data_IF_304093133153
#
_entry.id   IF_304093133153
#
_cell.length_a   1.000
_cell.length_b   1.000
_cell.length_c   1.000
_cell.angle_alpha   90.00
_cell.angle_beta   90.00
_cell.angle_gamma   90.00
#
_symmetry.space_group_name_H-M   'P 1'
#
loop_
_entity.id
_entity.type
_entity.pdbx_description
1 polymer ?
#
# COMPACT_ATOMS: atom_id res chain seq x y z
N UNK A 1 -0.64 -10.15 1.82
CA UNK A 1 -0.75 -8.28 2.10
C UNK A 1 0.23 -8.69 3.20
N UNK A 2 0.53 -6.99 2.75
CA UNK A 2 1.93 -5.75 3.28
C UNK A 2 1.84 -4.92 3.90
N UNK A 3 2.76 -4.94 4.93
CA UNK A 3 2.76 -3.93 6.07
C UNK A 3 3.60 -2.68 6.22
N UNK A 4 3.00 -1.70 6.13
CA UNK A 4 4.33 -0.65 6.18
C UNK A 4 4.03 0.74 7.31
N UNK A 5 3.37 0.53 8.52
CA UNK A 5 3.40 0.74 10.24
C UNK A 5 3.89 0.12 11.16
N UNK A 6 4.60 0.39 11.89
CA UNK A 6 5.20 -0.18 13.08
C UNK A 6 3.98 -0.20 14.17
N UNK A 7 3.83 -1.12 14.71
CA UNK A 7 2.87 -1.11 16.12
C UNK A 7 3.86 -0.29 17.35
N UNK A 8 2.54 0.96 17.51
CA UNK A 8 3.37 1.90 18.82
C UNK A 8 2.33 1.83 19.86
N UNK A 9 2.58 1.20 21.11
CA UNK A 9 2.09 0.49 22.22
C UNK A 9 1.45 2.02 22.55
N UNK A 10 0.35 1.89 23.43
CA UNK A 10 -0.35 2.92 24.02
C UNK A 10 -1.21 4.07 22.54
N UNK A 11 -0.82 3.44 21.85
CA UNK A 11 -1.48 4.96 20.48
C UNK A 11 -2.14 3.68 19.74
N UNK A 12 -1.69 2.72 18.78
CA UNK A 12 -2.52 1.93 17.99
C UNK A 12 -3.49 0.31 18.84
N UNK A 13 -4.71 0.35 18.44
CA UNK A 13 -5.33 -0.42 19.08
C UNK A 13 -4.85 -1.90 19.33
N UNK A 14 -4.55 -3.05 20.15
CA UNK A 14 -4.16 -4.18 20.86
C UNK A 14 -4.81 -4.91 19.57
N UNK A 15 -5.97 -4.63 19.46
CA UNK A 15 -6.54 -5.85 18.30
C UNK A 15 -6.09 -5.69 16.71
N UNK A 16 -5.25 -4.44 16.33
CA UNK A 16 -4.59 -3.92 15.21
C UNK A 16 -3.15 -4.27 14.91
N UNK A 17 -2.61 -4.96 16.16
CA UNK A 17 -1.34 -5.65 16.58
C UNK A 17 -1.04 -6.99 15.80
N UNK A 18 -0.12 -6.99 14.87
CA UNK A 18 0.13 -8.11 14.30
C UNK A 18 2.12 -8.51 14.19
N UNK A 19 2.41 -9.58 14.75
CA UNK A 19 3.76 -9.60 15.34
C UNK A 19 3.88 -10.89 14.31
N UNK A 20 4.98 -10.49 13.48
CA UNK A 20 5.51 -11.14 11.99
C UNK A 20 7.19 -11.41 11.95
N UNK A 21 7.70 -12.10 12.03
CA UNK A 21 8.90 -12.94 12.41
C UNK A 21 9.94 -11.63 13.06
N UNK A 22 9.41 -11.97 14.28
CA UNK A 22 9.68 -10.69 15.55
C UNK A 22 9.65 -9.49 15.33
N UNK A 23 8.91 -9.38 14.33
CA UNK A 23 8.40 -7.55 13.85
C UNK A 23 6.78 -7.28 14.38
N UNK A 24 6.80 -6.10 15.07
CA UNK A 24 5.74 -5.84 15.69
C UNK A 24 4.92 -4.81 14.41
N UNK A 25 3.94 -5.15 13.82
CA UNK A 25 3.25 -4.19 12.94
C UNK A 25 1.76 -3.64 13.06
N UNK A 26 1.11 -2.86 12.81
CA UNK A 26 -0.27 -1.97 12.80
C UNK A 26 -0.85 -2.71 11.64
N UNK A 27 -2.16 -3.90 11.41
CA UNK A 27 -2.66 -3.89 10.50
C UNK A 27 -3.74 -2.88 10.33
N UNK A 28 -4.15 -3.02 9.14
CA UNK A 28 -4.96 -2.31 8.76
C UNK A 28 -5.81 -0.56 8.83
N UNK A 29 -3.79 -0.44 8.73
CA UNK A 29 -3.73 1.32 8.34
C UNK A 29 -4.10 1.96 7.46
N UNK A 30 -5.16 3.07 7.20
CA UNK A 30 -5.56 3.57 6.01
C UNK A 30 -4.10 4.38 5.73
N UNK A 31 -3.63 3.85 4.81
CA UNK A 31 -2.16 4.67 4.49
C UNK A 31 -2.71 5.45 3.63
N UNK A 32 -2.48 7.03 3.82
CA UNK A 32 -3.04 7.90 2.78
C UNK A 32 -2.13 8.25 1.68
N UNK A 33 -2.11 7.87 0.71
CA UNK A 33 -1.53 8.42 -0.36
C UNK A 33 -1.52 10.40 -0.68
N UNK A 34 -2.81 10.54 -0.76
CA UNK A 34 -3.31 12.05 -1.28
C UNK A 34 -4.45 11.88 -0.55
N UNK A 35 -4.54 13.49 0.34
CA UNK A 35 -6.16 13.95 1.18
C UNK A 35 -6.65 14.61 0.36
N UNK A 36 -8.14 14.48 0.74
CA UNK A 36 -9.07 15.07 0.16
C UNK A 36 -8.67 16.98 0.18
N UNK A 37 -8.91 17.21 -1.08
CA UNK A 37 -8.64 18.82 -1.71
C UNK A 37 -6.71 19.00 -1.71
N UNK A 38 -6.06 18.08 -1.68
CA UNK A 38 -4.72 17.95 -1.75
C UNK A 38 -4.98 18.31 -3.83
N UNK A 39 -4.38 19.37 -4.23
CA UNK A 39 -4.00 20.05 -5.53
C UNK A 39 -3.01 18.30 -5.56
N UNK A 40 -3.18 17.78 -6.86
CA UNK A 40 -2.37 17.11 -7.64
C UNK A 40 -2.14 17.53 -9.03
N UNK A 41 -0.59 17.58 -9.56
CA UNK A 41 -0.85 18.32 -10.97
C UNK A 41 -0.20 16.65 -11.68
N UNK A 42 -0.96 16.61 -13.27
CA UNK A 42 -0.78 15.69 -14.36
C UNK A 42 1.33 15.13 -14.09
N UNK A 43 1.14 14.09 -13.91
CA UNK A 43 2.32 13.69 -13.87
C UNK A 43 3.38 13.20 -12.53
N UNK A 44 2.62 13.99 -11.37
CA UNK A 44 2.65 13.79 -9.97
C UNK A 44 2.80 12.16 -9.74
N UNK A 45 4.06 11.58 -8.61
CA UNK A 45 3.88 10.35 -8.42
C UNK A 45 4.24 10.70 -6.96
N UNK A 46 3.16 9.73 -6.13
CA UNK A 46 3.41 9.41 -4.86
C UNK A 46 4.33 8.54 -4.45
N UNK A 47 4.89 7.90 -4.16
CA UNK A 47 5.97 6.55 -3.49
C UNK A 47 5.65 5.82 -2.53
N UNK A 48 5.46 5.02 -1.77
CA UNK A 48 5.27 4.39 -0.63
C UNK A 48 6.09 3.15 -1.12
N UNK A 49 6.64 2.36 0.58
CA UNK A 49 7.43 1.49 0.56
C UNK A 49 6.21 0.57 1.40
N UNK A 50 6.23 -0.88 1.20
CA UNK A 50 6.19 -1.62 1.94
C UNK A 50 6.79 -3.30 1.82
N UNK A 51 6.63 -3.62 3.12
CA UNK A 51 7.36 -4.74 3.44
C UNK A 51 6.19 -6.35 3.39
N UNK A 52 6.28 -7.18 2.79
CA UNK A 52 5.68 -8.43 2.27
C UNK A 52 5.26 -9.01 3.73
N UNK A 53 4.33 -9.45 4.05
CA UNK A 53 3.65 -10.28 5.13
C UNK A 53 4.49 -11.56 5.35
N UNK A 54 5.03 -12.09 4.32
CA UNK A 54 5.95 -13.39 4.33
C UNK A 54 7.04 -13.53 3.15
N UNK A 55 8.32 -13.76 3.13
CA UNK A 55 9.05 -14.18 2.57
C UNK A 55 8.33 -15.72 1.71
N UNK A 56 8.73 -14.89 0.74
CA UNK A 56 8.66 -16.24 -0.71
C UNK A 56 6.80 -16.48 -0.53
N UNK A 57 6.03 -15.45 -0.16
CA UNK A 57 4.71 -15.09 -0.70
C UNK A 57 4.38 -16.05 -2.39
N UNK A 58 3.50 -15.89 -2.97
CA UNK A 58 3.54 -16.37 -4.63
C UNK A 58 2.94 -14.96 -4.71
N UNK A 59 2.30 -14.29 -3.86
CA UNK A 59 1.43 -13.17 -5.02
C UNK A 59 0.92 -11.64 -3.35
N UNK A 60 1.76 -10.64 -3.42
CA UNK A 60 1.26 -9.78 -2.88
C UNK A 60 0.11 -8.82 -3.41
N UNK A 61 -0.92 -8.23 -2.32
CA UNK A 61 -2.49 -8.10 -2.77
C UNK A 61 -2.23 -6.55 -1.94
N UNK A 62 -2.45 -5.74 -2.81
CA UNK A 62 -2.59 -4.72 -2.30
C UNK A 62 -4.27 -3.73 -2.88
N UNK A 63 -4.75 -3.27 -1.64
CA UNK A 63 -6.17 -2.72 -1.95
C UNK A 63 -5.72 -1.17 -1.78
N UNK A 64 -6.33 -0.83 -2.91
CA UNK A 64 -6.84 0.68 -3.12
C UNK A 64 -8.28 1.22 -2.58
N UNK A 65 -8.09 2.04 -1.53
CA UNK A 65 -9.79 2.71 -0.82
C UNK A 65 -9.35 4.16 -0.78
N UNK A 66 -10.58 4.40 -1.46
CA UNK A 66 -10.93 6.19 -1.08
C UNK A 66 -11.99 6.12 -0.12
N UNK A 67 -11.75 7.36 0.68
CA UNK A 67 -12.95 7.85 1.81
C UNK A 67 -12.94 9.15 1.08
N UNK A 68 -14.55 10.19 1.80
CA UNK A 68 -14.51 11.26 1.78
C UNK A 68 -13.76 11.69 3.37
N UNK A 69 -13.75 11.12 4.10
CA UNK A 69 -13.13 11.64 5.50
C UNK A 69 -11.81 11.26 5.69
N UNK A 70 -11.56 12.54 5.86
CA UNK A 70 -9.71 12.87 6.33
C UNK A 70 -9.10 11.89 7.64
N UNK A 71 -10.56 12.46 8.72
CA UNK A 71 -9.59 11.71 10.13
C UNK A 71 -9.80 10.04 9.77
N UNK A 72 -9.54 9.35 8.92
CA UNK A 72 -9.63 7.79 9.07
C UNK A 72 -8.23 7.45 9.37
N UNK A 73 -7.91 6.35 10.15
CA UNK A 73 -6.86 5.84 10.46
C UNK A 73 -6.75 4.88 10.32
N UNK A 74 -7.99 3.64 10.20
CA UNK A 74 -7.82 2.22 10.25
C UNK A 74 -8.91 2.40 9.17
N UNK A 75 -8.47 1.09 7.68
CA UNK A 75 -9.64 0.82 7.02
C UNK A 75 -11.03 0.31 7.67
N UNK A 76 -12.00 0.82 7.06
CA UNK A 76 -13.06 0.99 8.03
C UNK A 76 -13.16 -0.53 7.02
N UNK A 77 -14.61 -0.97 8.57
CA UNK A 77 -15.35 -2.87 8.21
C UNK A 77 -15.85 -2.96 6.72
N UNK A 78 -16.51 -1.55 6.51
CA UNK A 78 -17.56 -1.48 5.20
C UNK A 78 -16.55 -0.72 4.14
N UNK A 79 -15.38 -0.68 3.85
CA UNK A 79 -14.67 0.22 3.16
C UNK A 79 -14.73 -0.38 1.84
N UNK A 80 -15.21 1.02 1.24
CA UNK A 80 -15.30 0.22 -0.53
C UNK A 80 -13.69 0.35 -0.78
N UNK A 81 -13.31 -0.89 -1.27
CA UNK A 81 -12.43 -0.99 -1.98
C UNK A 81 -12.16 -1.04 -3.36
N UNK A 82 -11.56 0.15 -3.97
CA UNK A 82 -11.34 0.38 -6.13
C UNK A 82 -11.14 -0.95 -6.42
N UNK A 83 -10.14 -0.86 -6.56
CA UNK A 83 -9.86 -2.58 -6.95
C UNK A 83 -8.33 -3.03 -6.50
N UNK A 84 -8.39 -4.41 -6.08
CA UNK A 84 -6.97 -5.26 -5.84
C UNK A 84 -5.59 -5.30 -7.15
N UNK A 85 -5.05 -4.68 -6.64
CA UNK A 85 -3.51 -4.94 -7.62
C UNK A 85 -3.03 -6.46 -6.55
N UNK A 86 -2.90 -7.61 -7.29
CA UNK A 86 -1.99 -8.39 -7.39
C UNK A 86 -0.55 -8.16 -7.20
N UNK A 87 0.55 -8.38 -7.15
CA UNK A 87 1.59 -8.14 -7.43
C UNK A 87 2.47 -9.70 -6.95
N UNK A 88 2.66 -9.92 -8.42
CA UNK A 88 3.42 -11.45 -8.36
C UNK A 88 4.96 -11.49 -7.79
N UNK A 89 5.43 -12.08 -6.92
CA UNK A 89 6.38 -12.19 -6.13
C UNK A 89 6.99 -13.47 -6.96
N UNK A 90 8.20 -12.88 -8.50
CA UNK A 90 8.89 -13.65 -9.58
C UNK A 90 10.67 -13.03 -8.62
N UNK A 91 11.00 -14.42 -7.66
CA UNK A 91 11.95 -14.41 -7.32
C UNK A 91 12.35 -12.94 -6.39
N UNK A 92 11.52 -12.72 -5.32
CA UNK A 92 11.68 -11.69 -4.30
C UNK A 92 12.59 -12.26 -3.55
N UNK A 93 13.94 -11.40 -2.85
CA UNK A 93 15.03 -11.45 -2.46
C UNK A 93 14.75 -10.18 -1.82
N UNK A 94 13.61 -10.74 -0.56
CA UNK A 94 13.27 -10.51 0.88
C UNK A 94 13.30 -8.49 0.72
N UNK A 95 12.79 -7.89 0.18
CA UNK A 95 12.98 -6.66 -0.22
C UNK A 95 11.47 -5.91 -0.24
N UNK A 96 11.22 -4.61 0.14
CA UNK A 96 10.69 -3.72 0.46
C UNK A 96 10.06 -3.50 -1.28
N UNK A 97 8.67 -3.86 -1.36
CA UNK A 97 7.84 -3.19 -1.94
C UNK A 97 7.73 -1.79 -2.32
N UNK A 98 7.82 -1.27 -4.13
CA UNK A 98 7.97 0.03 -3.96
C UNK A 98 6.60 0.01 -4.63
N UNK A 99 5.18 1.13 -4.12
CA UNK A 99 3.45 1.12 -4.68
C UNK A 99 4.23 2.70 -5.17
N UNK A 100 4.39 2.88 -6.46
CA UNK A 100 4.25 4.19 -7.29
C UNK A 100 2.64 4.21 -7.70
N UNK A 101 2.13 5.11 -7.08
CA UNK A 101 0.75 6.50 -7.31
C UNK A 101 1.01 7.05 -8.79
N UNK A 102 0.83 7.58 -9.71
CA UNK A 102 1.11 8.63 -10.83
C UNK A 102 -0.80 9.15 -11.29
N UNK A 103 -0.39 10.20 -11.04
CA UNK A 103 -1.62 11.28 -11.18
C UNK A 103 -1.72 11.63 -12.72
N UNK A 104 -2.42 11.10 -13.59
CA UNK A 104 -2.86 11.26 -15.13
C UNK A 104 -3.63 12.49 -15.02
N UNK A 105 -4.20 12.72 -16.13
CA UNK A 105 -5.14 13.74 -16.68
C UNK A 105 -6.35 13.71 -16.13
N UNK A 106 -7.06 11.97 -16.34
CA UNK A 106 -7.71 11.64 -16.11
C UNK A 106 -8.11 10.54 -14.92
N UNK A 107 -7.16 9.81 -14.41
CA UNK A 107 -7.02 8.53 -13.81
C UNK A 107 -6.05 8.64 -13.11
N UNK A 108 -6.04 7.51 -12.55
CA UNK A 108 -5.03 7.32 -11.71
C UNK A 108 -3.79 6.28 -11.92
N UNK A 109 -2.88 6.26 -12.22
CA UNK A 109 -1.50 4.80 -12.61
C UNK A 109 -1.61 4.40 -11.06
N UNK A 110 -1.72 3.36 -10.80
CA UNK A 110 -1.11 2.41 -9.94
C UNK A 110 -0.02 1.15 -10.29
N UNK A 111 1.36 1.29 -10.26
CA UNK A 111 2.26 0.36 -10.44
C UNK A 111 3.37 -0.29 -9.20
N UNK A 112 3.59 -1.48 -9.50
CA UNK A 112 4.13 -2.09 -8.00
C UNK A 112 5.81 -2.71 -8.68
N UNK A 113 6.85 -2.00 -7.72
CA UNK A 113 8.44 -2.33 -8.20
C UNK A 113 9.11 -3.14 -7.08
N UNK A 114 9.83 -3.86 -7.59
CA UNK A 114 11.08 -3.73 -6.21
C UNK A 114 12.35 -2.93 -6.51
N UNK A 115 12.37 -2.53 -4.75
CA UNK A 115 13.93 -1.69 -4.87
C UNK A 115 14.60 -1.79 -4.92
N UNK A 116 15.68 -3.13 -5.12
CA UNK A 116 16.74 -3.33 -4.92
C UNK A 116 16.99 -3.37 -6.65
N UNK A 117 16.32 -3.46 -7.27
CA UNK A 117 16.09 -3.76 -8.80
C UNK A 117 15.28 -2.72 -9.84
N UNK A 118 14.52 -1.91 -9.45
CA UNK A 118 14.16 -0.96 -10.30
C UNK A 118 12.84 -1.76 -11.30
N UNK A 119 12.48 -3.42 -10.90
CA UNK A 119 11.96 -3.87 -11.93
C UNK A 119 10.45 -3.56 -11.91
N UNK A 120 9.76 -3.15 -12.76
CA UNK A 120 8.06 -3.54 -12.63
C UNK A 120 7.07 -4.88 -12.40
N UNK A 121 6.45 -4.47 -11.11
CA UNK A 121 6.02 -6.09 -11.36
C UNK A 121 4.44 -5.87 -11.60
N UNK A 122 3.71 -5.17 -11.32
CA UNK A 122 2.31 -4.78 -11.96
C UNK A 122 1.44 -3.45 -11.49
N UNK A 123 0.53 -3.20 -12.54
CA UNK A 123 0.04 -1.86 -12.12
C UNK A 123 -1.23 -2.04 -13.33
N UNK A 124 -1.84 -1.38 -12.88
CA UNK A 124 -2.97 -0.46 -13.92
C UNK A 124 -3.38 0.36 -14.85
N UNK A 125 -3.24 0.17 -16.38
CA UNK A 125 -3.26 1.32 -17.35
C UNK A 125 -4.30 1.88 -17.17
N UNK A 126 -4.30 3.34 -17.80
CA UNK A 126 -4.76 4.00 -18.34
C UNK A 126 -6.03 4.17 -18.53
N UNK A 127 -7.48 4.18 -17.14
CA UNK A 127 -8.88 4.27 -18.43
C UNK A 127 -8.65 5.05 -19.50
#
# INVERSE_FOLDING_TARGET
MCFSYRFVHGTHPTEKLVVKDGVEWCADVFDKFVLTDQSVCVGDTVIRRYTPARSGQACSVIHIYCSERDDVGFIPIRGQAMQPLPIPEEEAVAGKEEIRLVFGGYGLKVSAMDVPWGRFKAGFPNG
#
